data_IF_377123366210
#
_entry.id   IF_377123366210
#
_cell.length_a   1.000
_cell.length_b   1.000
_cell.length_c   1.000
_cell.angle_alpha   90.00
_cell.angle_beta   90.00
_cell.angle_gamma   90.00
#
_symmetry.space_group_name_H-M   'P 1'
#
loop_
_entity.id
_entity.type
_entity.pdbx_description
1 polymer ?
#
# COMPACT_ATOMS: atom_id res chain seq x y z
N UNK A 1 1.32 41.37 -11.34
CA UNK A 1 0.48 40.70 -10.12
C UNK A 1 -0.54 41.42 -10.05
N UNK A 2 -1.10 43.01 -10.34
CA UNK A 2 -2.47 43.07 -10.37
C UNK A 2 -3.78 42.15 -10.90
N UNK A 3 -3.36 41.71 -12.36
CA UNK A 3 -4.11 40.87 -13.19
C UNK A 3 -4.12 39.44 -12.45
N UNK A 4 -3.59 39.09 -11.88
CA UNK A 4 -3.32 37.80 -11.43
C UNK A 4 -4.15 37.63 -9.86
N UNK A 5 -4.27 39.22 -9.16
CA UNK A 5 -5.04 39.14 -8.33
C UNK A 5 -6.63 39.11 -8.57
N UNK A 6 -7.12 40.09 -9.70
CA UNK A 6 -8.40 40.06 -10.21
C UNK A 6 -8.91 38.93 -10.99
N UNK A 7 -7.53 38.11 -11.42
CA UNK A 7 -8.01 36.00 -12.21
C UNK A 7 -8.54 35.74 -10.92
N UNK A 8 -8.61 35.82 -9.90
CA UNK A 8 -8.28 35.00 -8.37
C UNK A 8 -10.02 35.05 -7.44
N UNK A 9 -10.84 36.57 -7.88
CA UNK A 9 -11.61 37.11 -7.15
C UNK A 9 -12.87 36.30 -7.63
N UNK A 10 -13.13 35.93 -8.90
CA UNK A 10 -14.52 35.81 -9.74
C UNK A 10 -14.88 34.39 -9.15
N UNK A 11 -13.91 33.02 -9.07
CA UNK A 11 -14.15 32.46 -8.70
C UNK A 11 -14.04 31.28 -7.34
N UNK A 12 -13.06 32.31 -6.58
CA UNK A 12 -12.59 32.19 -4.91
C UNK A 12 -13.72 31.08 -4.36
N UNK A 13 -15.07 31.45 -4.10
CA UNK A 13 -15.92 30.30 -4.00
C UNK A 13 -15.87 28.92 -4.24
N UNK A 14 -15.57 28.84 -5.81
CA UNK A 14 -15.82 27.72 -6.70
C UNK A 14 -14.32 26.71 -5.92
N UNK A 15 -13.01 27.55 -6.01
CA UNK A 15 -12.00 26.69 -5.43
C UNK A 15 -11.98 26.51 -4.33
N UNK A 16 -12.26 27.23 -3.20
CA UNK A 16 -12.85 26.82 -1.80
C UNK A 16 -13.54 25.11 -1.42
N UNK A 17 -14.43 25.59 -2.40
CA UNK A 17 -15.50 23.83 -2.54
C UNK A 17 -14.57 22.84 -2.96
N UNK A 18 -13.59 23.18 -4.41
CA UNK A 18 -12.91 22.28 -4.65
C UNK A 18 -11.77 21.42 -3.62
N UNK A 19 -11.20 22.73 -3.24
CA UNK A 19 -10.13 22.03 -1.69
C UNK A 19 -11.15 21.25 -0.81
N UNK A 20 -12.49 21.61 -0.29
CA UNK A 20 -12.82 20.96 0.72
C UNK A 20 -13.03 19.52 0.05
N UNK A 21 -13.81 19.51 -1.29
CA UNK A 21 -14.19 18.31 -1.79
C UNK A 21 -12.67 17.29 -1.62
N UNK A 22 -11.98 17.74 -2.25
CA UNK A 22 -10.56 16.95 -2.14
C UNK A 22 -9.88 16.84 -1.45
N UNK A 23 -10.10 17.68 -0.17
CA UNK A 23 -9.20 17.03 1.31
C UNK A 23 -10.81 15.62 1.70
N UNK A 24 -12.00 16.49 1.53
CA UNK A 24 -13.08 15.27 2.03
C UNK A 24 -12.70 14.10 1.56
N UNK A 25 -12.63 13.95 -0.28
CA UNK A 25 -12.48 12.40 -0.59
C UNK A 25 -10.96 11.92 -0.02
N UNK A 26 -9.86 12.61 0.42
CA UNK A 26 -8.60 11.93 1.23
C UNK A 26 -8.86 11.75 2.57
N UNK A 27 -9.70 12.40 3.46
CA UNK A 27 -10.41 11.89 4.86
C UNK A 27 -10.73 11.00 4.68
N UNK A 28 -11.82 10.40 3.63
CA UNK A 28 -12.72 9.16 3.39
C UNK A 28 -12.08 8.33 3.01
N UNK A 29 -10.90 8.45 2.28
CA UNK A 29 -9.96 7.08 2.01
C UNK A 29 -9.74 6.81 3.37
N UNK A 30 -8.93 8.07 3.91
CA UNK A 30 -8.39 7.73 5.57
C UNK A 30 -8.51 7.21 6.41
N UNK A 31 -10.35 7.22 6.53
CA UNK A 31 -11.07 6.90 7.09
C UNK A 31 -11.46 5.46 6.60
N UNK A 32 -11.33 4.96 5.71
CA UNK A 32 -11.09 3.64 5.47
C UNK A 32 -10.53 2.61 5.14
N UNK A 33 -9.10 3.31 5.61
CA UNK A 33 -7.70 2.72 6.18
C UNK A 33 -7.41 2.46 7.06
N UNK A 34 -7.34 3.81 8.21
CA UNK A 34 -7.35 3.43 9.70
C UNK A 34 -8.10 3.28 10.25
N UNK A 35 -8.67 2.16 10.62
CA UNK A 35 -9.63 1.69 10.61
C UNK A 35 -10.63 1.74 12.17
N UNK A 36 -10.03 2.65 12.75
CA UNK A 36 -10.63 3.22 14.46
C UNK A 36 -11.59 3.77 14.42
N UNK A 37 -12.08 4.34 13.26
CA UNK A 37 -13.79 5.50 13.40
C UNK A 37 -14.12 4.39 14.00
N UNK A 38 -14.73 3.66 14.21
CA UNK A 38 -15.86 2.74 14.29
C UNK A 38 -15.99 2.31 15.57
N UNK A 39 -14.57 1.81 16.35
CA UNK A 39 -14.05 2.15 17.84
C UNK A 39 -14.11 3.58 18.55
N UNK A 40 -13.53 5.15 17.48
CA UNK A 40 -13.50 6.26 18.46
C UNK A 40 -14.67 6.89 18.71
N UNK A 41 -14.34 7.37 20.49
CA UNK A 41 -15.15 7.78 20.86
C UNK A 41 -15.58 9.23 20.56
N UNK A 42 -16.72 9.77 21.25
CA UNK A 42 -17.64 11.16 20.73
C UNK A 42 -15.80 12.30 20.22
N UNK A 43 -15.05 11.91 21.65
CA UNK A 43 -14.48 13.15 21.83
C UNK A 43 -12.89 13.06 20.33
N UNK A 44 -13.09 11.69 20.39
CA UNK A 44 -11.90 11.16 18.61
C UNK A 44 -12.78 12.29 17.65
N UNK A 45 -13.90 11.83 17.42
CA UNK A 45 -14.69 12.17 16.59
C UNK A 45 -14.70 14.10 16.52
N UNK A 46 -14.94 14.53 17.44
CA UNK A 46 -14.64 15.99 17.48
C UNK A 46 -13.05 16.84 16.93
N UNK A 47 -12.24 15.92 17.65
CA UNK A 47 -11.20 16.29 17.55
C UNK A 47 -10.68 16.10 16.28
N UNK A 48 -11.59 14.76 14.84
CA UNK A 48 -10.76 14.82 13.91
C UNK A 48 -12.00 15.49 13.07
N UNK A 49 -13.28 16.16 13.40
CA UNK A 49 -13.76 17.22 12.54
C UNK A 49 -12.61 18.54 12.90
N UNK A 50 -12.55 18.69 13.86
CA UNK A 50 -11.87 19.94 14.13
C UNK A 50 -10.97 20.54 13.26
N UNK A 51 -9.86 18.93 13.13
CA UNK A 51 -8.89 18.95 12.50
C UNK A 51 -8.64 18.91 11.26
N UNK A 52 -10.02 18.20 10.45
CA UNK A 52 -10.56 18.35 9.04
C UNK A 52 -10.74 19.98 8.73
N UNK A 53 -11.30 20.66 9.86
CA UNK A 53 -12.09 21.95 9.18
C UNK A 53 -10.91 23.05 9.35
N UNK A 54 -9.93 22.63 10.38
CA UNK A 54 -8.86 23.31 10.73
C UNK A 54 -7.96 23.44 9.19
N UNK A 55 -8.05 22.08 8.52
CA UNK A 55 -7.24 21.56 7.50
C UNK A 55 -7.53 21.99 6.12
N UNK A 56 -8.79 22.05 6.11
CA UNK A 56 -9.61 22.87 5.02
C UNK A 56 -9.43 24.64 4.73
N UNK A 57 -9.37 25.03 6.29
CA UNK A 57 -9.48 26.41 6.40
C UNK A 57 -7.88 26.59 5.98
N UNK A 58 -6.65 26.14 6.44
CA UNK A 58 -5.67 26.52 5.84
C UNK A 58 -5.13 25.86 4.46
N UNK A 59 -5.57 24.86 3.79
CA UNK A 59 -5.07 24.78 2.40
C UNK A 59 -6.11 25.77 1.75
N UNK A 60 -7.25 26.50 2.09
CA UNK A 60 -8.12 27.45 1.54
C UNK A 60 -7.10 28.63 1.70
N UNK A 61 -6.53 28.59 2.40
CA UNK A 61 -5.54 29.57 2.57
C UNK A 61 -4.12 29.68 1.17
N UNK A 62 -4.19 28.50 0.84
CA UNK A 62 -2.63 28.67 -0.39
C UNK A 62 -3.27 29.37 -1.44
N UNK A 63 -4.78 29.55 -1.82
CA UNK A 63 -4.92 30.78 -2.90
C UNK A 63 -4.50 31.77 -2.47
N UNK A 64 -3.93 32.23 -1.73
CA UNK A 64 -3.64 33.63 -0.93
C UNK A 64 -1.66 33.76 -1.36
N UNK A 65 -1.13 32.62 -1.35
CA UNK A 65 0.18 32.36 -1.50
C UNK A 65 0.63 32.41 -2.97
N UNK A 66 -0.11 32.03 -3.86
CA UNK A 66 0.32 32.25 -5.01
C UNK A 66 -0.22 30.93 -5.58
N UNK A 67 -0.16 31.22 -7.52
CA UNK A 67 -0.88 30.29 -7.85
C UNK A 67 -0.99 28.73 -7.82
N UNK A 68 -1.93 27.86 -8.54
CA UNK A 68 -1.66 26.38 -8.54
C UNK A 68 -0.73 26.11 -8.49
N UNK A 69 0.35 26.43 -9.65
CA UNK A 69 1.79 25.87 -9.81
C UNK A 69 2.76 26.29 -9.13
N UNK A 70 2.73 26.92 -7.60
CA UNK A 70 3.48 27.03 -6.44
C UNK A 70 3.88 26.39 -6.42
N UNK A 71 5.30 25.70 -6.47
CA UNK A 71 5.92 24.82 -5.63
C UNK A 71 5.96 24.66 -4.01
N UNK A 72 5.71 25.78 -3.37
CA UNK A 72 5.40 26.46 -1.99
C UNK A 72 4.16 25.86 -1.17
N UNK A 73 3.59 26.19 -2.60
CA UNK A 73 1.79 25.89 -2.12
C UNK A 73 1.44 24.49 -1.76
N UNK A 74 2.65 23.34 -3.19
CA UNK A 74 2.36 21.99 -2.98
C UNK A 74 2.72 21.38 -1.55
N UNK A 75 4.07 21.97 -1.19
CA UNK A 75 4.63 21.32 -0.19
C UNK A 75 3.82 21.56 1.48
N UNK A 76 3.48 23.36 1.46
CA UNK A 76 2.52 23.45 2.43
C UNK A 76 1.70 22.78 2.70
N UNK A 77 0.58 22.47 1.31
CA UNK A 77 -0.07 21.18 1.48
C UNK A 77 0.29 19.98 2.16
N UNK A 78 0.93 19.57 1.85
CA UNK A 78 1.37 18.16 2.14
C UNK A 78 1.78 18.07 3.20
N UNK A 79 2.66 19.30 4.04
CA UNK A 79 2.87 19.39 4.99
C UNK A 79 1.90 19.42 6.12
N UNK A 80 1.03 20.45 6.19
CA UNK A 80 -0.54 20.47 6.65
C UNK A 80 -1.50 19.12 6.85
N UNK A 81 -1.53 18.60 5.71
CA UNK A 81 -2.21 17.09 5.86
C UNK A 81 -1.49 16.08 6.48
N UNK A 82 -0.59 15.93 6.27
CA UNK A 82 0.57 14.95 7.43
C UNK A 82 0.57 15.14 8.93
N UNK A 83 0.64 16.29 9.20
CA UNK A 83 0.14 16.74 10.47
C UNK A 83 -1.13 17.10 11.16
N UNK A 84 -1.92 17.26 10.22
CA UNK A 84 -3.15 17.10 10.72
C UNK A 84 -3.70 15.53 10.94
N UNK A 85 -3.39 14.72 9.49
CA UNK A 85 -3.76 13.50 10.03
C UNK A 85 -3.04 12.21 10.98
N UNK A 86 -2.01 13.00 11.25
CA UNK A 86 -0.95 12.58 12.61
C UNK A 86 -1.82 12.90 14.12
N UNK A 87 -2.24 14.38 13.69
CA UNK A 87 -2.67 14.72 15.40
C UNK A 87 -4.12 13.47 14.80
N UNK A 88 -4.87 13.77 13.99
CA UNK A 88 -6.33 13.30 13.99
C UNK A 88 -6.25 11.55 14.26
N UNK A 89 -4.97 11.00 14.12
CA UNK A 89 -5.34 9.50 14.32
C UNK A 89 -3.97 8.60 15.54
N UNK A 90 -3.05 9.79 15.17
CA UNK A 90 -1.66 9.16 16.33
C UNK A 90 -1.04 7.93 15.61
N UNK A 91 -1.17 7.69 14.72
CA UNK A 91 -0.68 6.47 13.98
C UNK A 91 0.58 6.25 13.39
N UNK A 92 1.37 5.47 12.84
CA UNK A 92 2.23 5.36 12.40
C UNK A 92 2.82 6.42 11.07
N UNK A 93 3.30 7.07 11.74
CA UNK A 93 3.71 7.92 10.81
C UNK A 93 4.17 8.05 9.19
N UNK A 94 5.00 6.95 9.10
CA UNK A 94 5.24 6.56 7.59
C UNK A 94 4.38 6.42 7.20
N UNK A 95 3.24 5.46 7.46
CA UNK A 95 2.15 5.05 6.83
C UNK A 95 1.27 6.50 6.38
N UNK A 96 1.23 6.92 7.04
CA UNK A 96 0.38 8.80 7.07
C UNK A 96 1.27 9.47 5.58
N UNK A 97 2.13 10.26 5.41
CA UNK A 97 2.97 10.50 5.40
C UNK A 97 3.47 9.90 3.94
N UNK A 98 3.30 8.52 3.66
CA UNK A 98 3.36 7.75 2.30
C UNK A 98 1.91 7.98 1.90
N UNK A 99 0.45 7.82 2.27
CA UNK A 99 -0.34 8.00 2.03
C UNK A 99 -1.00 9.40 1.23
N UNK A 100 -0.22 10.77 2.36
CA UNK A 100 -0.79 11.86 1.74
C UNK A 100 -0.28 12.36 0.89
N UNK A 101 1.59 12.17 0.62
CA UNK A 101 2.31 12.04 -0.51
C UNK A 101 1.86 11.95 -1.74
N UNK A 102 1.76 10.18 -1.31
CA UNK A 102 1.51 9.52 -2.77
C UNK A 102 -0.33 10.19 -2.97
N UNK A 103 -1.15 10.40 -2.32
CA UNK A 103 -2.45 10.75 -2.60
C UNK A 103 -2.54 12.49 -3.28
N UNK A 104 -1.48 12.99 -2.69
CA UNK A 104 -1.47 14.76 -3.43
C UNK A 104 -0.96 14.92 -4.87
N UNK A 105 0.07 13.88 -4.50
CA UNK A 105 0.97 13.90 -6.15
C UNK A 105 0.27 13.15 -7.29
N UNK A 106 -0.63 12.32 -7.07
CA UNK A 106 -1.53 11.25 -8.10
C UNK A 106 -2.60 12.59 -9.04
N UNK A 107 -3.21 12.75 -7.58
CA UNK A 107 -4.26 13.82 -8.01
C UNK A 107 -3.90 14.87 -9.09
N UNK A 108 -2.71 15.80 -8.45
CA UNK A 108 -2.25 16.98 -9.42
C UNK A 108 -1.60 16.06 -10.54
N UNK A 109 -0.81 15.26 -10.85
CA UNK A 109 -0.44 14.79 -12.04
C UNK A 109 -1.62 14.66 -12.73
N UNK A 110 -2.75 13.84 -12.25
CA UNK A 110 -3.84 13.76 -13.08
C UNK A 110 -4.48 15.03 -13.67
N UNK A 111 -4.35 16.02 -12.89
CA UNK A 111 -4.94 17.33 -13.27
C UNK A 111 -4.47 17.44 -14.49
N UNK A 112 -2.95 17.84 -14.45
CA UNK A 112 -2.10 18.16 -15.31
C UNK A 112 -2.17 17.28 -16.80
N UNK A 113 -2.23 15.87 -16.42
CA UNK A 113 -2.11 14.64 -17.40
C UNK A 113 -3.88 15.30 -18.62
N UNK A 114 -4.96 15.76 -17.61
CA UNK A 114 -6.22 16.27 -18.11
C UNK A 114 -6.14 17.29 -18.95
N UNK A 115 -5.56 18.28 -18.58
CA UNK A 115 -5.62 19.54 -19.53
C UNK A 115 -4.25 19.06 -20.38
N UNK A 116 -3.81 18.46 -19.98
CA UNK A 116 -2.77 17.85 -21.43
C UNK A 116 -3.43 17.44 -22.98
N UNK A 117 -4.56 16.46 -22.14
CA UNK A 117 -5.21 15.66 -23.23
C UNK A 117 -6.88 16.40 -23.77
N UNK A 118 -6.45 17.58 -22.58
CA UNK A 118 -7.75 18.80 -23.36
C UNK A 118 -7.38 19.83 -24.30
N UNK A 119 -5.75 20.27 -23.90
CA UNK A 119 -4.90 21.09 -25.37
C UNK A 119 -4.97 19.96 -26.16
N UNK A 120 -4.37 19.27 -26.40
CA UNK A 120 -4.22 18.37 -27.43
C UNK A 120 -5.60 17.88 -28.66
N UNK A 121 -6.43 17.49 -27.71
CA UNK A 121 -7.51 17.93 -28.62
C UNK A 121 -8.39 18.92 -28.81
N UNK A 122 -8.08 20.22 -28.35
CA UNK A 122 -8.82 21.22 -28.93
C UNK A 122 -7.88 21.90 -29.91
N UNK A 123 -6.98 21.20 -30.33
CA UNK A 123 -5.74 22.19 -31.25
C UNK A 123 -5.24 21.04 -32.45
N UNK A 124 -5.20 19.99 -31.98
CA UNK A 124 -4.17 18.63 -33.29
C UNK A 124 -3.15 18.92 -32.93
N UNK A 125 -2.12 18.63 -33.98
CA UNK A 125 -0.21 18.47 -33.84
C UNK A 125 0.09 19.56 -33.71
N UNK A 126 -0.27 20.72 -33.65
CA UNK A 126 0.93 22.06 -33.46
C UNK A 126 0.11 22.02 -32.03
N UNK A 127 1.22 22.44 -30.98
CA UNK A 127 1.73 22.53 -29.84
C UNK A 127 0.11 23.53 -29.46
N UNK A 128 -0.82 23.54 -29.18
CA UNK A 128 -1.61 24.95 -28.85
C UNK A 128 -2.42 24.74 -27.12
N UNK A 129 -2.76 26.15 -27.16
CA UNK A 129 -4.16 26.27 -26.43
C UNK A 129 -3.50 26.81 -25.08
N UNK A 130 -2.63 26.15 -24.75
CA UNK A 130 -2.56 26.74 -22.98
C UNK A 130 -1.88 28.19 -23.24
N UNK A 131 -1.95 28.82 -24.21
CA UNK A 131 -1.78 30.37 -24.64
C UNK A 131 -3.25 30.52 -24.76
N UNK A 132 -4.11 29.69 -25.23
CA UNK A 132 -5.50 30.64 -25.67
C UNK A 132 -6.47 30.41 -24.35
N UNK A 133 -6.37 29.06 -23.68
CA UNK A 133 -7.43 28.24 -22.48
C UNK A 133 -6.94 29.38 -21.75
N UNK A 134 -5.56 29.66 -21.04
CA UNK A 134 -5.03 31.06 -20.31
C UNK A 134 -5.21 32.47 -20.52
N UNK A 135 -5.13 32.95 -21.63
CA UNK A 135 -5.60 34.28 -21.92
C UNK A 135 -6.78 34.92 -22.14
N UNK A 136 -7.75 33.90 -21.68
CA UNK A 136 -9.14 34.47 -22.25
C UNK A 136 -9.80 33.91 -20.63
N UNK A 137 -10.17 35.26 -20.32
CA UNK A 137 -10.52 34.68 -18.62
C UNK A 137 -11.92 34.02 -18.76
N UNK A 138 -12.04 32.54 -18.98
CA UNK A 138 -12.81 31.52 -19.01
C UNK A 138 -11.95 30.08 -18.65
N UNK A 139 -10.33 30.41 -18.49
CA UNK A 139 -9.50 29.56 -18.14
C UNK A 139 -9.42 28.98 -16.53
N UNK A 140 -10.43 30.07 -15.45
CA UNK A 140 -10.52 29.10 -14.57
C UNK A 140 -11.57 28.39 -14.43
N UNK A 141 -12.38 28.48 -15.40
CA UNK A 141 -13.72 27.63 -15.53
C UNK A 141 -13.68 26.52 -15.83
N UNK A 142 -12.58 26.02 -16.81
CA UNK A 142 -11.93 24.74 -17.42
C UNK A 142 -10.89 23.85 -16.53
N UNK A 143 -10.18 25.02 -15.50
CA UNK A 143 -10.09 24.40 -14.65
C UNK A 143 -10.14 23.55 -13.55
N UNK A 144 -11.59 24.72 -13.34
CA UNK A 144 -12.32 23.55 -12.35
C UNK A 144 -12.92 22.63 -12.23
N UNK A 145 -13.86 22.58 -14.07
CA UNK A 145 -14.49 21.62 -14.25
C UNK A 145 -13.01 20.32 -14.49
N UNK A 146 -12.26 20.48 -14.68
CA UNK A 146 -11.01 19.33 -15.06
C UNK A 146 -10.76 18.54 -13.92
N UNK A 147 -10.77 19.85 -12.49
CA UNK A 147 -10.47 19.04 -11.37
C UNK A 147 -11.73 18.32 -10.84
N UNK A 148 -13.16 18.98 -11.03
CA UNK A 148 -14.47 17.90 -10.60
C UNK A 148 -13.74 16.90 -11.69
N UNK A 149 -14.53 16.76 -12.60
CA UNK A 149 -13.76 15.47 -13.63
C UNK A 149 -12.48 14.34 -12.72
N UNK A 150 -11.84 14.86 -12.35
CA UNK A 150 -10.82 14.18 -11.66
C UNK A 150 -11.09 13.58 -10.31
N UNK A 151 -11.92 14.52 -9.64
CA UNK A 151 -12.44 14.00 -8.35
C UNK A 151 -13.46 12.58 -8.37
N UNK A 152 -13.89 13.22 -9.88
CA UNK A 152 -15.13 12.17 -10.10
C UNK A 152 -14.67 10.57 -9.99
N UNK A 153 -13.94 10.80 -11.51
CA UNK A 153 -13.21 9.42 -11.56
C UNK A 153 -12.27 8.93 -10.82
N UNK A 154 -12.45 9.48 -9.41
CA UNK A 154 -11.35 8.80 -8.37
C UNK A 154 -12.34 8.40 -7.57
N UNK A 155 -13.45 9.35 -7.14
CA UNK A 155 -14.71 8.28 -6.34
C UNK A 155 -14.84 6.98 -6.33
N UNK A 156 -14.85 6.31 -7.33
CA UNK A 156 -15.47 4.93 -7.73
C UNK A 156 -13.86 4.17 -6.93
N UNK A 157 -12.84 4.74 -7.46
CA UNK A 157 -11.47 3.61 -7.44
C UNK A 157 -11.37 4.25 -5.55
N UNK A 158 -11.36 4.88 -4.66
CA UNK A 158 -10.95 5.60 -3.27
C UNK A 158 -12.12 4.58 -3.00
N UNK A 159 -13.64 4.30 -3.45
CA UNK A 159 -14.29 3.50 -2.87
C UNK A 159 -13.96 1.85 -3.08
N UNK A 160 -13.81 1.44 -4.07
CA UNK A 160 -12.93 0.19 -4.30
C UNK A 160 -12.22 -0.04 -3.35
N UNK A 161 -10.76 1.18 -2.78
CA UNK A 161 -9.58 0.59 -2.21
C UNK A 161 -9.71 0.97 -0.58
N UNK A 162 -11.37 1.23 -0.57
CA UNK A 162 -11.44 1.10 0.79
C UNK A 162 -12.29 -0.57 1.42
N UNK A 163 -12.17 -1.34 0.29
CA UNK A 163 -12.47 -2.80 0.92
C UNK A 163 -11.62 -3.40 1.40
N UNK A 164 -11.78 -3.78 2.77
CA UNK A 164 -10.99 -4.77 3.83
C UNK A 164 -10.08 -5.36 3.22
N UNK A 165 -10.02 -6.32 2.40
CA UNK A 165 -9.37 -7.12 1.41
C UNK A 165 -7.86 -6.25 0.96
N UNK A 166 -8.09 -4.93 0.12
CA UNK A 166 -7.19 -4.55 -0.05
C UNK A 166 -6.35 -4.04 1.28
N UNK A 167 -7.03 -3.51 1.95
CA UNK A 167 -6.37 -2.57 3.38
C UNK A 167 -5.44 -3.48 3.95
N UNK A 168 -5.52 -4.85 4.03
CA UNK A 168 -4.36 -5.75 4.66
C UNK A 168 -2.98 -5.57 3.85
N UNK A 169 -3.63 -5.46 3.07
CA UNK A 169 -2.29 -5.37 1.94
C UNK A 169 -1.56 -4.04 1.80
N UNK A 170 -2.20 -3.04 2.02
CA UNK A 170 -1.74 -1.69 1.66
C UNK A 170 -0.06 -1.26 3.14
N UNK A 171 -0.96 -2.00 4.49
CA UNK A 171 -0.31 -1.54 5.42
C UNK A 171 0.98 -2.23 5.33
N UNK A 172 1.32 -3.42 4.92
CA UNK A 172 2.48 -4.11 4.38
C UNK A 172 3.66 -3.68 3.63
N UNK A 173 2.86 -3.03 2.69
CA UNK A 173 3.56 -1.86 1.49
C UNK A 173 4.17 -0.16 2.11
N UNK A 174 3.94 0.37 3.40
CA UNK A 174 3.45 1.41 4.00
C UNK A 174 5.63 2.07 3.88
N UNK A 175 6.43 1.31 3.26
CA UNK A 175 7.44 1.91 2.42
C UNK A 175 7.44 2.30 1.54
N UNK A 176 7.00 1.03 0.57
CA UNK A 176 6.90 1.47 -0.64
C UNK A 176 5.97 2.31 -1.45
N UNK A 177 4.64 2.63 -0.90
CA UNK A 177 3.77 3.91 -0.88
C UNK A 177 5.17 5.47 -0.52
N UNK A 178 5.42 5.26 0.84
CA UNK A 178 6.03 6.18 0.73
C UNK A 178 7.45 6.79 -0.80
N UNK A 179 8.03 5.77 -0.63
CA UNK A 179 8.74 5.68 -2.12
C UNK A 179 8.13 6.09 -3.00
N UNK A 180 6.63 5.49 -3.66
CA UNK A 180 5.92 6.08 -4.34
C UNK A 180 5.54 7.37 -4.60
N UNK A 181 5.33 7.62 -3.68
CA UNK A 181 5.00 9.27 -3.03
C UNK A 181 5.65 10.09 -3.40
N UNK A 182 7.25 9.61 -2.79
CA UNK A 182 8.27 10.56 -3.06
C UNK A 182 8.32 11.54 -4.71
N UNK A 183 8.80 10.16 -5.15
CA UNK A 183 8.83 9.83 -6.84
C UNK A 183 7.74 10.42 -7.43
N UNK A 184 6.09 10.22 -7.17
CA UNK A 184 5.42 11.19 -7.83
C UNK A 184 5.44 12.65 -7.37
N UNK A 185 6.16 13.05 -6.07
CA UNK A 185 6.09 14.77 -6.29
C UNK A 185 7.18 14.83 -6.67
N UNK A 186 8.84 14.06 -6.87
CA UNK A 186 9.42 15.10 -7.76
C UNK A 186 9.04 15.16 -9.16
N UNK A 187 8.39 14.66 -9.81
CA UNK A 187 7.53 14.20 -11.02
C UNK A 187 7.24 15.58 -10.92
N UNK A 188 6.17 15.77 -9.99
CA UNK A 188 4.89 16.96 -9.57
C UNK A 188 5.95 18.56 -9.89
N UNK A 189 6.77 18.91 -9.12
CA UNK A 189 7.98 19.51 -9.11
C UNK A 189 8.81 19.57 -10.77
N UNK A 190 9.05 18.75 -11.25
CA UNK A 190 9.66 19.01 -12.72
C UNK A 190 8.26 19.46 -13.51
N UNK A 191 6.96 19.27 -13.60
CA UNK A 191 6.06 19.58 -14.18
C UNK A 191 6.14 20.77 -13.76
N UNK A 192 5.68 21.51 -12.07
CA UNK A 192 5.66 23.07 -12.13
C UNK A 192 6.18 23.72 -12.09
N UNK A 193 7.68 23.22 -12.29
CA UNK A 193 8.91 24.25 -13.50
C UNK A 193 8.31 24.88 -14.50
N UNK A 194 8.47 23.44 -15.01
CA UNK A 194 8.27 23.73 -16.41
C UNK A 194 6.95 24.47 -17.01
N UNK A 195 5.95 24.11 -16.02
CA UNK A 195 4.60 24.90 -16.71
C UNK A 195 4.37 26.34 -16.06
N UNK A 196 5.53 26.56 -14.81
CA UNK A 196 5.72 28.08 -14.69
C UNK A 196 6.91 28.79 -15.77
N UNK A 197 7.52 28.24 -15.78
CA UNK A 197 8.40 28.97 -17.05
C UNK A 197 7.77 28.93 -18.91
N UNK A 198 7.32 28.16 -18.79
CA UNK A 198 6.11 28.51 -19.88
C UNK A 198 5.37 29.22 -19.94
N UNK A 199 4.71 29.65 -18.63
CA UNK A 199 4.00 30.93 -18.87
C UNK A 199 4.61 32.49 -18.51
N UNK A 200 5.69 32.06 -17.94
CA UNK A 200 6.72 33.39 -18.03
C UNK A 200 7.26 33.72 -19.45
N UNK A 201 7.36 33.03 -20.22
CA UNK A 201 7.78 33.51 -21.75
C UNK A 201 6.85 33.23 -22.44
N UNK A 202 5.14 33.17 -22.69
CA UNK A 202 4.77 32.84 -22.97
C UNK A 202 4.17 34.26 -24.63
N UNK A 203 4.53 35.37 -23.84
CA UNK A 203 4.15 36.56 -24.84
C UNK A 203 5.15 36.49 -25.83
N UNK A 204 6.18 36.09 -25.55
CA UNK A 204 7.74 35.80 -26.83
C UNK A 204 7.74 34.18 -27.56
N UNK A 205 6.72 34.27 -28.42
CA UNK A 205 6.14 33.11 -29.15
C UNK A 205 7.39 32.65 -29.83
N UNK A 206 8.69 32.05 -29.31
CA UNK A 206 9.40 31.25 -29.83
C UNK A 206 9.36 30.39 -30.64
N UNK A 207 9.35 29.41 -31.02
CA UNK A 207 9.31 28.08 -31.37
C UNK A 207 9.89 26.83 -30.19
N UNK A 208 11.03 27.22 -29.77
CA UNK A 208 11.78 26.53 -29.14
C UNK A 208 11.19 26.37 -27.09
N UNK A 209 10.42 27.29 -27.27
CA UNK A 209 9.44 27.71 -25.78
C UNK A 209 8.22 26.32 -26.11
N UNK A 210 7.88 26.67 -27.24
CA UNK A 210 6.63 25.62 -27.46
C UNK A 210 6.87 24.14 -27.87
N UNK A 211 8.12 24.19 -27.94
CA UNK A 211 8.90 22.28 -28.36
C UNK A 211 9.07 22.00 -26.76
N UNK A 212 10.13 22.46 -26.22
CA UNK A 212 9.86 22.35 -24.52
C UNK A 212 8.68 22.34 -23.91
N UNK A 213 7.93 23.08 -24.10
CA UNK A 213 6.67 22.58 -23.17
C UNK A 213 5.88 21.40 -24.35
N UNK A 214 6.38 21.09 -25.39
CA UNK A 214 5.59 19.68 -26.27
C UNK A 214 6.61 18.61 -25.61
N UNK A 215 7.78 18.61 -25.47
CA UNK A 215 8.29 17.38 -25.08
C UNK A 215 8.51 17.18 -23.55
N UNK A 216 8.18 18.32 -22.66
CA UNK A 216 7.85 18.07 -21.15
C UNK A 216 6.59 17.29 -21.38
N UNK A 217 5.80 17.82 -22.11
CA UNK A 217 4.29 16.73 -22.05
C UNK A 217 4.58 15.47 -22.65
N UNK A 218 5.00 14.91 -23.19
CA UNK A 218 5.32 14.01 -23.77
C UNK A 218 6.31 12.96 -22.62
N UNK A 219 6.83 14.01 -22.26
CA UNK A 219 7.91 13.43 -20.49
C UNK A 219 6.91 13.17 -19.94
N UNK A 220 5.67 13.36 -19.30
CA UNK A 220 4.86 13.26 -18.40
C UNK A 220 3.64 12.00 -19.24
N UNK A 221 3.39 11.23 -20.26
CA UNK A 221 2.89 10.11 -20.49
C UNK A 221 3.72 9.36 -20.35
N UNK A 222 5.21 9.42 -20.47
CA UNK A 222 6.27 8.57 -20.50
C UNK A 222 6.02 8.21 -19.05
N UNK A 223 6.39 9.20 -18.37
CA UNK A 223 6.57 8.80 -16.92
C UNK A 223 5.65 8.32 -16.54
N UNK A 224 4.61 8.38 -16.61
CA UNK A 224 3.36 7.67 -16.23
C UNK A 224 3.21 6.46 -16.49
N UNK A 225 3.33 6.22 -18.16
CA UNK A 225 3.29 5.09 -18.21
C UNK A 225 4.89 3.86 -17.09
N UNK A 226 6.01 4.52 -17.38
CA UNK A 226 6.73 3.92 -16.58
C UNK A 226 6.35 3.47 -15.26
N UNK A 227 5.99 4.62 -14.69
CA UNK A 227 5.44 4.07 -13.29
C UNK A 227 4.32 3.35 -13.00
N UNK A 228 3.39 3.01 -13.94
CA UNK A 228 2.31 2.28 -13.91
C UNK A 228 2.86 0.45 -14.20
N UNK A 229 3.90 0.80 -15.03
CA UNK A 229 4.75 -0.44 -15.44
C UNK A 229 5.72 -0.80 -14.20
N UNK A 230 6.61 -0.04 -13.22
CA UNK A 230 7.31 -0.31 -12.67
C UNK A 230 6.41 -0.83 -10.95
N UNK A 231 4.77 -0.04 -10.98
CA UNK A 231 4.04 -0.31 -10.43
C UNK A 231 3.75 -1.68 -10.43
N UNK A 232 3.13 -2.39 -11.31
CA UNK A 232 2.68 -3.58 -11.50
C UNK A 232 4.04 -4.76 -11.04
N UNK A 233 5.29 -4.00 -11.91
CA UNK A 233 6.67 -5.28 -11.89
C UNK A 233 7.21 -5.44 -9.75
N UNK A 234 6.69 -4.40 -9.48
CA UNK A 234 7.50 -4.70 -7.95
C UNK A 234 5.83 -5.52 -7.21
N UNK A 235 4.78 -5.07 -7.74
CA UNK A 235 3.89 -5.63 -7.34
C UNK A 235 3.67 -7.28 -7.50
N UNK A 236 4.54 -7.91 -8.41
CA UNK A 236 4.32 -8.97 -8.98
C UNK A 236 5.81 -9.80 -8.16
N UNK A 237 6.82 -8.83 -8.18
CA UNK A 237 7.93 -9.22 -7.21
C UNK A 237 7.33 -10.13 -6.11
N UNK A 238 7.37 -8.75 -5.35
CA UNK A 238 6.95 -9.26 -3.97
C UNK A 238 5.67 -10.32 -3.65
N UNK A 239 4.70 -10.46 -4.78
CA UNK A 239 4.09 -11.80 -4.84
C UNK A 239 4.93 -13.08 -4.93
N UNK A 240 5.63 -12.97 -6.17
CA UNK A 240 6.27 -14.05 -6.26
C UNK A 240 7.55 -14.46 -4.94
N UNK A 241 7.97 -13.39 -4.42
CA UNK A 241 8.84 -13.50 -3.06
C UNK A 241 7.85 -14.20 -1.88
N UNK A 242 6.31 -13.22 -1.88
CA UNK A 242 5.79 -14.27 -0.74
C UNK A 242 5.50 -15.88 -1.25
N UNK A 243 5.07 -15.99 -2.51
CA UNK A 243 5.12 -17.34 -3.01
C UNK A 243 6.32 -18.32 -2.63
N UNK A 244 7.37 -17.79 -3.06
CA UNK A 244 8.35 -18.70 -2.86
C UNK A 244 9.30 -19.11 -1.41
N UNK A 245 8.40 -17.56 -0.77
CA UNK A 245 8.68 -18.10 0.76
C UNK A 245 7.68 -19.42 1.04
N UNK A 246 7.06 -19.25 1.03
CA UNK A 246 5.58 -20.70 1.30
C UNK A 246 5.76 -21.59 0.80
N UNK A 247 6.62 -21.94 -0.49
CA UNK A 247 6.97 -22.94 -0.96
C UNK A 247 8.14 -23.51 0.05
N UNK A 248 9.30 -22.33 0.20
CA UNK A 248 10.12 -22.77 1.05
C UNK A 248 9.81 -23.69 2.84
N UNK A 249 9.30 -22.78 3.03
CA UNK A 249 7.82 -23.34 4.73
C UNK A 249 7.22 -25.00 4.26
N UNK A 250 7.41 -25.09 3.43
CA UNK A 250 6.56 -26.11 2.94
C UNK A 250 7.72 -27.32 2.51
N UNK A 251 8.38 -27.02 1.57
CA UNK A 251 9.67 -27.91 1.76
C UNK A 251 10.40 -28.49 3.01
N UNK A 252 10.40 -27.08 3.71
CA UNK A 252 11.17 -27.28 5.48
C UNK A 252 10.26 -28.33 6.22
N UNK A 253 8.82 -28.08 6.20
CA UNK A 253 7.62 -29.19 7.28
C UNK A 253 7.58 -30.60 6.16
N UNK A 254 7.91 -30.52 4.81
CA UNK A 254 7.73 -31.99 4.82
C UNK A 254 9.29 -32.81 4.70
N UNK A 255 10.27 -32.19 5.10
CA UNK A 255 11.48 -32.67 5.09
C UNK A 255 11.59 -33.04 6.37
N UNK A 256 11.14 -31.84 7.84
CA UNK A 256 11.09 -32.81 8.97
C UNK A 256 9.98 -33.61 9.31
N UNK A 257 9.02 -34.28 8.28
CA UNK A 257 7.78 -35.34 8.28
C UNK A 257 9.10 -36.65 7.74
N UNK A 258 9.32 -36.11 6.79
CA UNK A 258 10.13 -37.40 6.56
C UNK A 258 11.48 -37.89 7.35
N UNK A 259 11.95 -36.69 8.25
CA UNK A 259 12.87 -37.22 9.40
C UNK A 259 12.35 -38.15 10.92
N UNK A 260 10.89 -37.27 10.73
CA UNK A 260 9.76 -37.98 11.90
C UNK A 260 9.60 -39.54 11.59
N UNK A 261 9.05 -39.71 10.25
CA UNK A 261 9.08 -40.80 10.09
C UNK A 261 10.11 -41.85 9.81
N UNK A 262 10.69 -41.12 9.25
CA UNK A 262 12.67 -42.29 9.54
C UNK A 262 12.72 -42.70 10.96
N UNK A 263 12.96 -41.90 11.88
CA UNK A 263 13.15 -41.89 13.44
C UNK A 263 11.88 -43.02 13.56
N UNK A 264 10.73 -42.68 13.46
CA UNK A 264 9.39 -44.24 13.61
C UNK A 264 10.08 -44.78 12.90
N UNK A 265 10.07 -45.30 11.97
CA UNK A 265 10.78 -46.61 11.11
C UNK A 265 12.08 -47.23 11.95
N UNK A 266 13.11 -46.29 12.53
CA UNK A 266 14.10 -46.96 12.95
C UNK A 266 13.92 -47.19 14.17
N UNK A 267 12.65 -46.61 14.84
CA UNK A 267 12.56 -47.45 16.37
C UNK A 267 11.48 -48.38 16.34
N UNK A 268 10.77 -48.44 15.23
CA UNK A 268 10.16 -49.95 14.80
C UNK A 268 10.81 -50.69 14.40
N UNK A 269 12.08 -50.32 13.76
CA UNK A 269 13.14 -51.72 13.24
C UNK A 269 13.87 -52.00 14.60
N UNK A 270 13.80 -51.25 15.85
CA UNK A 270 14.46 -51.56 16.86
C UNK A 270 13.45 -53.00 17.90
N UNK A 271 12.74 -52.36 17.97
CA UNK A 271 11.28 -53.13 18.40
C UNK A 271 11.04 -54.34 18.06
N UNK A 272 11.02 -54.34 16.24
CA UNK A 272 11.19 -55.76 15.81
C UNK A 272 11.93 -57.01 16.15
N UNK A 273 13.52 -56.18 16.30
CA UNK A 273 14.35 -56.53 15.82
C UNK A 273 14.73 -57.73 17.71
N UNK A 274 14.12 -56.56 19.01
CA UNK A 274 14.34 -57.52 20.36
C UNK A 274 13.34 -58.10 20.39
N UNK A 275 12.17 -57.98 20.02
CA UNK A 275 10.34 -58.94 19.89
C UNK A 275 10.97 -60.14 19.02
N UNK A 276 12.07 -60.42 18.14
CA UNK A 276 12.97 -61.33 17.42
C UNK A 276 13.44 -62.23 18.24
N UNK A 277 14.26 -61.05 19.09
CA UNK A 277 15.41 -62.18 19.73
C UNK A 277 14.82 -62.68 21.48
N UNK A 278 13.76 -62.29 21.77
CA UNK A 278 12.89 -62.29 23.16
C UNK A 278 12.14 -63.80 22.31
N UNK A 279 11.70 -64.54 21.11
CA UNK A 279 11.47 -65.47 20.07
C UNK A 279 12.41 -66.27 20.36
N UNK A 280 13.30 -65.94 19.90
CA UNK A 280 14.56 -66.85 19.77
C UNK A 280 14.98 -67.73 20.88
N UNK A 281 14.86 -66.59 21.84
CA UNK A 281 15.54 -66.95 23.13
C UNK A 281 14.07 -68.10 24.11
N UNK A 282 13.19 -68.02 23.84
CA UNK A 282 12.09 -68.78 24.07
C UNK A 282 12.33 -69.72 23.20
N UNK A 283 12.53 -69.87 22.10
CA UNK A 283 12.25 -71.03 21.33
C UNK A 283 13.32 -72.61 21.87
N UNK A 284 14.33 -71.47 22.26
CA UNK A 284 15.55 -71.94 22.78
C UNK A 284 15.69 -72.66 23.76
N UNK A 285 14.95 -72.06 25.23
CA UNK A 285 14.54 -72.81 26.37
C UNK A 285 13.67 -73.90 26.19
N UNK A 286 12.40 -73.59 24.94
CA UNK A 286 11.64 -74.45 24.69
C UNK A 286 12.25 -76.00 24.17
N UNK A 287 12.97 -75.98 23.45
CA UNK A 287 14.42 -76.91 22.75
C UNK A 287 15.06 -77.54 23.68
N UNK A 288 15.44 -76.89 24.61
CA UNK A 288 16.24 -77.72 25.57
C UNK A 288 15.81 -77.78 26.98
N UNK A 289 14.22 -78.02 27.30
CA UNK A 289 13.38 -78.44 28.06
C UNK A 289 13.76 -77.93 29.27
N UNK A 290 14.30 -76.66 29.41
CA UNK A 290 14.81 -76.00 30.37
C UNK A 290 13.28 -74.96 30.63
N UNK A 291 12.53 -75.56 31.72
CA UNK A 291 11.31 -75.03 31.85
C UNK A 291 11.42 -74.11 33.09
N UNK A 292 12.07 -73.93 33.73
CA UNK A 292 12.14 -73.37 35.24
C UNK A 292 13.27 -71.88 34.87
N UNK A 293 14.01 -72.28 33.89
CA UNK A 293 14.69 -70.81 33.40
C UNK A 293 13.63 -69.84 32.17
N UNK A 294 13.04 -71.20 31.44
CA UNK A 294 11.34 -70.20 30.79
C UNK A 294 10.51 -68.98 31.82
N UNK A 295 10.52 -69.62 32.60
CA UNK A 295 9.27 -69.17 34.01
C UNK A 295 9.80 -67.71 34.42
N UNK A 296 11.11 -68.11 34.74
CA UNK A 296 12.02 -67.08 35.14
C UNK A 296 11.99 -65.95 34.25
N UNK A 297 12.67 -66.11 32.75
CA UNK A 297 12.69 -65.42 31.77
C UNK A 297 11.35 -64.44 31.29
N UNK A 298 10.22 -65.47 31.21
CA UNK A 298 8.71 -64.95 30.76
C UNK A 298 8.10 -64.42 32.00
N UNK A 299 8.46 -64.27 33.75
CA UNK A 299 7.88 -63.75 34.25
C UNK A 299 8.64 -61.88 34.61
N UNK A 300 10.00 -62.14 34.58
CA UNK A 300 11.04 -61.00 34.07
C UNK A 300 10.44 -60.32 32.87
N UNK A 301 10.38 -60.61 31.80
CA UNK A 301 9.36 -59.64 30.79
C UNK A 301 8.49 -59.20 31.16
N UNK A 302 7.58 -60.14 31.22
CA UNK A 302 6.51 -59.38 32.07
C UNK A 302 6.36 -58.03 33.17
N UNK A 303 7.10 -58.48 34.20
CA UNK A 303 7.17 -56.89 34.90
C UNK A 303 7.94 -56.03 34.45
N UNK A 304 9.04 -55.94 33.13
CA UNK A 304 9.52 -55.19 32.40
C UNK A 304 8.46 -54.35 31.73
N UNK A 305 7.18 -54.95 31.21
CA UNK A 305 6.33 -54.67 30.28
C UNK A 305 5.11 -53.52 30.90
N UNK A 306 4.82 -54.33 32.23
CA UNK A 306 3.61 -53.58 33.17
C UNK A 306 4.54 -52.21 33.46
N UNK A 307 5.49 -51.93 33.55
CA UNK A 307 6.71 -50.61 33.97
C UNK A 307 6.38 -49.87 33.16
N UNK A 308 6.54 -50.33 31.60
CA UNK A 308 6.08 -49.44 30.95
C UNK A 308 5.08 -48.09 30.27
N UNK A 309 3.55 -49.15 30.83
CA UNK A 309 2.65 -48.30 30.50
C UNK A 309 2.01 -47.84 31.98
N UNK A 310 2.60 -46.34 31.80
CA UNK A 310 1.67 -45.70 32.89
C UNK A 310 1.91 -44.00 31.56
N UNK A 311 1.32 -44.27 31.20
CA UNK A 311 0.91 -43.27 29.73
C UNK A 311 -0.56 -42.71 30.11
N UNK A 312 -0.93 -42.10 30.77
CA UNK A 312 -2.19 -41.58 30.82
C UNK A 312 -2.67 -40.36 29.65
N UNK A 313 -3.51 -41.12 28.98
CA UNK A 313 -4.60 -40.55 27.64
C UNK A 313 -5.11 -39.66 28.04
N UNK A 314 -4.48 -38.16 27.97
CA UNK A 314 -5.38 -36.84 28.41
C UNK A 314 -6.74 -36.32 27.17
N UNK A 315 -6.66 -37.45 26.07
CA UNK A 315 -7.32 -37.11 25.13
C UNK A 315 -7.38 -35.88 24.18
N UNK A 316 -5.72 -35.34 24.51
CA UNK A 316 -5.59 -34.30 23.67
C UNK A 316 -4.86 -34.64 22.76
N UNK A 317 -4.85 -34.33 20.98
CA UNK A 317 -4.15 -34.46 19.98
C UNK A 317 -2.76 -34.28 20.39
N UNK A 318 -2.95 -33.00 20.73
CA UNK A 318 -1.23 -32.02 20.50
C UNK A 318 -0.24 -32.66 21.55
N UNK A 319 -0.45 -32.88 23.09
CA UNK A 319 0.04 -33.55 23.96
C UNK A 319 -0.42 -35.20 24.14
N UNK A 320 -1.10 -36.21 23.65
CA UNK A 320 -0.91 -37.45 23.35
C UNK A 320 -0.33 -37.57 22.45
#
# INVERSE_FOLDING_TARGET
MAEIIKWTADTAAVWILLEILETALYFYLVCGILPNIRNMGRKEKIILYTVFSVTVCLAAGKYRIGSIFSSLAFFYGILLLILGTWIAYRKNLLLISGLVTAYNSFILLLIYLSAFVVSLLASGTKVPVLDRLLAGGGSNGIFCLLRLWVLALLFPFVKRLRRREIFGRIREYEKLLLILGIILSVLVLEYQNVLEYGFYYLPVSTPAVTDALRNSLLSLLTSAVLLTAAGILLFKNRTIRNENNLLLMKDEMEQQKYQEIRAAVEKNRELVHDAKNHYLLIREYLRSKDYESLENYVTGLQENFVRTDSWVYTGNHVLD
#
